data_IF_559428507123
#
_entry.id   IF_559428507123
#
_cell.length_a   1.000
_cell.length_b   1.000
_cell.length_c   1.000
_cell.angle_alpha   90.00
_cell.angle_beta   90.00
_cell.angle_gamma   90.00
#
_symmetry.space_group_name_H-M   'P 1'
#
loop_
_entity.id
_entity.type
_entity.pdbx_description
1 polymer ?
#
# COMPACT_ATOMS: atom_id res chain seq x y z
N UNK A 1 -63.45 -5.85 14.38
CA UNK A 1 -62.51 -4.94 14.77
C UNK A 1 -61.23 -5.19 13.91
N UNK A 2 -60.93 -4.96 12.98
CA UNK A 2 -59.38 -5.56 12.23
C UNK A 2 -58.52 -4.59 12.54
N UNK A 3 -57.37 -5.26 12.87
CA UNK A 3 -56.06 -5.62 12.85
C UNK A 3 -55.29 -5.48 11.94
N UNK A 4 -54.86 -3.97 11.04
CA UNK A 4 -53.73 -3.64 10.26
C UNK A 4 -52.39 -3.96 10.63
N UNK A 5 -51.99 -5.00 10.33
CA UNK A 5 -50.43 -5.44 10.41
C UNK A 5 -49.75 -4.36 9.94
N UNK A 6 -49.06 -3.31 10.31
CA UNK A 6 -47.79 -2.52 9.41
C UNK A 6 -46.62 -3.46 9.37
N UNK A 7 -46.58 -4.28 8.04
CA UNK A 7 -45.15 -4.67 7.56
C UNK A 7 -44.54 -3.62 7.58
N UNK A 8 -42.90 -4.26 8.46
CA UNK A 8 -41.92 -3.30 8.75
C UNK A 8 -41.03 -3.49 6.90
N UNK A 9 -41.21 -3.03 6.15
CA UNK A 9 -40.41 -3.35 5.07
C UNK A 9 -38.75 -2.94 5.58
N UNK A 10 -37.86 -3.95 5.23
CA UNK A 10 -36.55 -4.12 5.68
C UNK A 10 -35.51 -3.41 4.61
N UNK A 11 -35.48 -2.25 4.41
CA UNK A 11 -35.09 -1.25 3.17
C UNK A 11 -33.62 -2.05 3.55
N UNK A 12 -32.91 -2.19 4.77
CA UNK A 12 -31.63 -2.68 4.36
C UNK A 12 -30.82 -4.00 3.64
N UNK A 13 -32.00 -5.22 3.57
CA UNK A 13 -31.73 -6.10 2.17
C UNK A 13 -31.23 -5.50 0.95
N UNK A 14 -32.73 -4.64 0.26
CA UNK A 14 -32.47 -4.42 -1.20
C UNK A 14 -31.30 -3.57 -1.49
N UNK A 15 -30.90 -2.96 -0.75
CA UNK A 15 -29.45 -2.18 -0.59
C UNK A 15 -28.72 -2.49 -0.70
N UNK A 16 -28.34 -3.45 0.24
CA UNK A 16 -26.80 -4.52 -0.33
C UNK A 16 -27.24 -5.31 -1.57
N UNK A 17 -28.43 -5.98 -1.51
CA UNK A 17 -28.61 -6.85 -2.82
C UNK A 17 -28.12 -6.02 -3.74
N UNK A 18 -28.55 -4.69 -3.99
CA UNK A 18 -27.95 -3.31 -4.95
C UNK A 18 -26.69 -3.39 -5.14
N UNK A 19 -25.92 -2.76 -3.95
CA UNK A 19 -24.42 -2.65 -3.81
C UNK A 19 -23.60 -4.09 -4.44
N UNK A 20 -24.28 -5.49 -3.71
CA UNK A 20 -23.46 -6.38 -4.59
C UNK A 20 -23.70 -6.89 -5.90
N UNK A 21 -24.54 -6.48 -6.28
CA UNK A 21 -24.94 -6.23 -7.85
C UNK A 21 -23.96 -5.33 -8.73
N UNK A 22 -23.66 -3.80 -7.95
CA UNK A 22 -22.93 -3.13 -8.44
C UNK A 22 -21.63 -3.63 -8.58
N UNK A 23 -21.26 -3.86 -7.50
CA UNK A 23 -20.01 -4.88 -7.52
C UNK A 23 -19.55 -6.15 -8.63
N UNK A 24 -20.39 -6.76 -8.10
CA UNK A 24 -20.24 -7.89 -9.48
C UNK A 24 -20.37 -7.10 -11.00
N UNK A 25 -20.65 -6.32 -11.11
CA UNK A 25 -20.96 -5.44 -12.68
C UNK A 25 -19.62 -5.17 -12.88
N UNK A 26 -18.96 -4.38 -11.64
CA UNK A 26 -17.66 -3.76 -11.71
C UNK A 26 -16.41 -5.03 -11.95
N UNK A 27 -16.65 -6.11 -11.68
CA UNK A 27 -15.61 -7.11 -11.25
C UNK A 27 -15.57 -7.74 -12.69
N UNK A 28 -17.07 -7.71 -13.50
CA UNK A 28 -17.05 -8.04 -14.87
C UNK A 28 -16.61 -6.94 -16.08
N UNK A 29 -15.89 -5.88 -15.39
CA UNK A 29 -15.27 -4.98 -16.31
C UNK A 29 -14.00 -5.06 -16.01
N UNK A 30 -13.24 -6.33 -15.09
CA UNK A 30 -11.65 -6.43 -15.14
C UNK A 30 -10.72 -6.56 -16.46
N UNK A 31 -11.33 -6.87 -17.07
CA UNK A 31 -10.41 -7.20 -19.11
C UNK A 31 -10.73 -5.48 -19.36
N UNK A 32 -11.62 -4.95 -19.16
CA UNK A 32 -11.34 -3.53 -19.71
C UNK A 32 -10.46 -2.81 -18.85
N UNK A 33 -10.37 -2.89 -16.76
CA UNK A 33 -9.82 -1.94 -16.56
C UNK A 33 -7.81 -2.91 -16.71
N UNK A 34 -7.65 -3.97 -17.11
CA UNK A 34 -6.88 -4.38 -17.34
C UNK A 34 -6.26 -3.63 -19.16
N UNK A 35 -6.89 -3.63 -20.11
CA UNK A 35 -6.82 -3.30 -20.98
C UNK A 35 -6.32 -2.03 -20.86
N UNK A 36 -6.96 -0.92 -20.20
CA UNK A 36 -6.29 0.42 -19.73
C UNK A 36 -5.11 0.65 -19.26
N UNK A 37 -4.38 -0.75 -18.17
CA UNK A 37 -3.46 -0.63 -17.40
C UNK A 37 -2.38 -0.98 -18.66
N UNK A 38 -2.70 -1.38 -19.46
CA UNK A 38 -1.62 -1.89 -20.03
C UNK A 38 -1.73 -0.68 -21.45
N UNK A 39 -2.71 -0.06 -21.86
CA UNK A 39 -2.45 0.84 -22.90
C UNK A 39 -1.55 2.35 -21.92
N UNK A 40 -1.66 2.53 -20.81
CA UNK A 40 -0.97 3.07 -19.91
C UNK A 40 0.55 3.18 -19.83
N UNK A 41 0.76 1.63 -19.63
CA UNK A 41 2.48 1.06 -19.39
C UNK A 41 3.00 1.20 -21.38
N UNK A 42 2.03 0.93 -21.75
CA UNK A 42 2.72 1.17 -23.46
C UNK A 42 2.95 2.49 -23.63
N UNK A 43 2.33 3.74 -23.74
CA UNK A 43 2.40 4.79 -23.82
C UNK A 43 3.56 5.38 -22.80
N UNK A 44 3.78 4.90 -21.74
CA UNK A 44 5.49 5.51 -21.07
C UNK A 44 6.01 4.66 -22.00
N UNK A 45 6.09 3.31 -21.92
CA UNK A 45 7.62 3.08 -22.36
C UNK A 45 7.92 3.60 -23.74
N UNK A 46 6.47 3.89 -24.77
CA UNK A 46 7.03 4.45 -25.81
C UNK A 46 7.31 5.96 -25.72
N UNK A 47 7.34 6.87 -24.87
CA UNK A 47 7.45 8.28 -24.28
C UNK A 47 9.42 7.87 -23.86
N UNK A 48 9.69 6.81 -23.28
CA UNK A 48 10.63 6.50 -21.86
C UNK A 48 11.65 6.01 -23.38
N UNK A 49 11.55 5.14 -24.60
CA UNK A 49 12.02 4.76 -25.83
C UNK A 49 12.48 6.29 -26.72
N UNK A 50 11.72 7.34 -26.49
CA UNK A 50 11.69 8.56 -27.59
C UNK A 50 12.94 9.77 -26.41
N UNK A 51 13.17 9.44 -25.25
CA UNK A 51 13.16 10.53 -24.29
C UNK A 51 14.66 10.96 -24.79
N UNK A 52 15.61 11.93 -24.84
CA UNK A 52 16.33 12.31 -24.62
C UNK A 52 17.33 11.39 -23.86
N UNK A 53 18.73 10.57 -23.72
CA UNK A 53 19.24 10.34 -22.57
C UNK A 53 19.54 11.97 -20.85
N UNK A 54 19.75 12.73 -21.40
CA UNK A 54 20.15 14.19 -21.00
C UNK A 54 19.16 14.84 -19.73
N UNK A 55 17.68 14.29 -20.27
CA UNK A 55 16.90 14.67 -19.49
C UNK A 55 16.08 14.15 -18.30
N UNK A 56 17.17 14.37 -17.61
CA UNK A 56 17.39 13.45 -16.10
C UNK A 56 16.08 13.81 -15.45
N UNK A 57 15.12 14.53 -15.48
CA UNK A 57 14.04 14.56 -14.50
C UNK A 57 12.98 13.89 -15.27
N UNK A 58 12.71 13.94 -16.97
CA UNK A 58 11.30 13.50 -17.46
C UNK A 58 12.38 11.99 -17.38
N UNK A 59 13.19 11.49 -17.77
CA UNK A 59 13.61 10.16 -17.56
C UNK A 59 12.89 9.17 -16.38
N UNK A 60 13.47 10.04 -15.28
CA UNK A 60 13.09 9.47 -13.48
C UNK A 60 11.53 9.46 -13.94
N UNK A 61 10.92 10.66 -13.93
CA UNK A 61 9.94 10.89 -13.86
C UNK A 61 9.13 9.81 -14.66
N UNK A 62 9.26 9.42 -15.90
CA UNK A 62 8.26 8.20 -16.76
C UNK A 62 9.12 6.80 -15.99
N UNK A 63 10.14 6.71 -15.56
CA UNK A 63 10.47 5.17 -14.84
C UNK A 63 10.02 5.49 -14.15
N UNK A 64 9.43 6.20 -12.82
CA UNK A 64 8.84 5.73 -11.58
C UNK A 64 7.37 5.85 -12.06
N UNK A 65 6.57 6.71 -13.00
CA UNK A 65 5.28 5.80 -13.40
C UNK A 65 5.33 4.62 -13.97
N UNK A 66 6.34 3.92 -14.59
CA UNK A 66 6.40 2.49 -15.00
C UNK A 66 6.41 2.03 -13.62
N UNK A 67 7.33 2.22 -12.78
CA UNK A 67 7.34 1.71 -11.54
C UNK A 67 6.21 1.41 -10.68
N UNK A 68 5.51 2.65 -10.83
CA UNK A 68 4.28 2.44 -10.09
C UNK A 68 3.10 1.56 -10.67
N UNK A 69 3.19 1.78 -12.11
CA UNK A 69 2.24 1.09 -12.62
C UNK A 69 2.20 -0.62 -12.17
N UNK A 70 3.28 -0.92 -12.35
CA UNK A 70 3.79 -2.30 -11.68
C UNK A 70 3.53 -2.47 -10.03
N UNK A 71 4.26 -1.66 -9.32
CA UNK A 71 3.98 -1.97 -8.04
C UNK A 71 3.32 -2.87 -7.24
N UNK A 72 1.34 -2.51 -8.10
CA UNK A 72 0.66 -3.35 -7.30
C UNK A 72 0.37 -4.49 -8.27
N UNK A 73 1.16 -4.75 -9.36
CA UNK A 73 0.57 -5.77 -10.27
C UNK A 73 1.40 -6.85 -10.20
N UNK A 74 2.68 -6.70 -10.85
CA UNK A 74 3.89 -7.72 -11.02
C UNK A 74 4.93 -7.15 -9.95
N UNK A 75 5.53 -8.25 -9.35
CA UNK A 75 6.85 -7.79 -8.68
C UNK A 75 7.81 -8.15 -9.51
N UNK A 76 7.89 -8.58 -10.41
CA UNK A 76 8.61 -9.15 -11.30
C UNK A 76 9.33 -7.91 -12.21
N UNK A 77 8.01 -6.93 -12.76
CA UNK A 77 8.16 -5.84 -13.52
C UNK A 77 8.73 -4.50 -12.48
N UNK A 78 7.56 -4.66 -11.16
CA UNK A 78 8.33 -3.35 -10.04
C UNK A 78 10.07 -3.26 -9.59
N UNK A 79 10.73 -4.43 -9.53
CA UNK A 79 11.78 -4.97 -9.45
C UNK A 79 12.95 -4.81 -10.30
N UNK A 80 12.56 -4.57 -11.13
CA UNK A 80 13.52 -3.93 -12.54
C UNK A 80 13.27 -3.09 -13.02
N UNK A 81 11.83 -2.50 -12.65
CA UNK A 81 11.78 -0.53 -12.53
C UNK A 81 12.69 0.04 -11.37
N UNK A 82 12.32 -0.55 -9.89
CA UNK A 82 12.75 -0.13 -8.64
C UNK A 82 14.36 0.29 -8.98
N UNK A 83 15.19 -1.11 -10.07
CA UNK A 83 16.80 -1.17 -10.02
C UNK A 83 17.12 0.37 -11.19
N UNK A 84 16.05 0.53 -11.91
CA UNK A 84 16.05 1.28 -12.95
C UNK A 84 16.46 2.41 -12.54
N UNK A 85 15.20 3.17 -11.22
CA UNK A 85 15.16 4.48 -10.97
C UNK A 85 17.00 4.76 -9.87
N UNK A 86 17.10 3.21 -9.14
CA UNK A 86 18.48 3.48 -8.54
C UNK A 86 19.67 4.16 -9.37
N UNK A 87 20.12 3.26 -10.44
CA UNK A 87 20.62 3.45 -11.93
C UNK A 87 20.77 4.99 -12.11
N UNK A 88 19.24 5.64 -12.38
CA UNK A 88 19.68 6.64 -12.88
C UNK A 88 19.96 7.60 -12.00
N UNK A 89 19.52 7.19 -10.99
CA UNK A 89 19.61 8.24 -9.62
C UNK A 89 20.99 8.23 -9.39
N UNK A 90 21.92 7.59 -9.59
CA UNK A 90 23.01 7.19 -9.56
C UNK A 90 24.17 8.29 -10.34
N UNK A 91 23.54 7.57 -11.32
CA UNK A 91 24.39 8.49 -13.20
C UNK A 91 23.60 10.09 -12.66
N UNK A 92 22.42 10.85 -12.84
CA UNK A 92 22.78 12.25 -12.92
C UNK A 92 23.25 12.45 -10.79
N UNK A 93 23.76 11.55 -10.02
CA UNK A 93 24.25 12.23 -8.70
C UNK A 93 23.38 12.96 -8.15
N UNK A 94 22.03 12.52 -8.22
CA UNK A 94 20.87 13.17 -7.78
C UNK A 94 20.30 12.96 -6.24
N UNK A 95 20.34 13.67 -5.27
CA UNK A 95 20.18 12.76 -4.04
C UNK A 95 18.71 12.54 -3.24
N UNK A 96 17.96 13.19 -4.03
CA UNK A 96 16.42 13.80 -4.35
C UNK A 96 15.82 12.05 -4.99
N UNK A 97 16.74 11.83 -6.19
CA UNK A 97 16.06 10.31 -6.92
C UNK A 97 16.87 9.67 -6.23
N UNK A 98 17.95 9.46 -5.09
CA UNK A 98 18.16 8.14 -4.62
C UNK A 98 17.64 7.71 -3.84
N UNK A 99 16.90 8.77 -3.11
CA UNK A 99 15.88 9.00 -1.79
C UNK A 99 14.81 8.56 -2.65
N UNK A 100 14.59 8.87 -3.28
CA UNK A 100 12.94 8.44 -4.00
C UNK A 100 13.06 6.72 -4.72
N UNK A 101 14.53 6.67 -5.13
CA UNK A 101 14.12 5.20 -5.83
C UNK A 101 14.58 3.96 -4.54
N UNK A 102 15.13 4.50 -3.37
CA UNK A 102 15.22 3.75 -2.48
C UNK A 102 13.70 3.71 -1.93
N UNK A 103 13.27 4.54 -1.35
CA UNK A 103 11.89 4.18 -0.94
C UNK A 103 11.04 2.97 -2.30
N UNK A 104 11.06 3.29 -3.36
CA UNK A 104 10.46 1.94 -4.35
C UNK A 104 10.92 1.01 -4.19
N UNK A 105 12.71 1.06 -3.86
CA UNK A 105 12.95 -0.64 -4.04
C UNK A 105 12.71 -1.25 -2.52
N UNK A 106 12.68 -0.40 -1.89
CA UNK A 106 12.29 -1.35 -0.61
C UNK A 106 11.02 -1.37 -0.41
N UNK A 107 10.08 -0.77 -0.69
CA UNK A 107 8.46 -0.91 -1.42
C UNK A 107 8.57 -2.26 -1.58
N UNK A 108 9.01 -2.60 -2.68
CA UNK A 108 8.96 -4.08 -3.75
C UNK A 108 9.60 -4.89 -2.55
N UNK A 109 11.00 -4.59 -2.17
CA UNK A 109 11.54 -6.09 -1.13
C UNK A 109 10.17 -6.33 -0.14
N UNK A 110 9.88 -5.50 0.55
CA UNK A 110 8.85 -5.17 1.67
C UNK A 110 7.67 -6.08 0.88
N UNK A 111 7.06 -5.86 -0.25
CA UNK A 111 5.82 -6.75 -0.68
C UNK A 111 6.03 -7.81 -1.08
N UNK A 112 7.38 -8.47 -1.20
CA UNK A 112 8.02 -9.93 -1.42
C UNK A 112 8.26 -10.29 -0.10
N UNK A 113 8.22 -10.12 1.29
CA UNK A 113 7.99 -10.09 2.44
C UNK A 113 9.90 -10.28 2.67
N UNK A 114 10.49 -9.95 1.78
CA UNK A 114 11.98 -10.02 2.43
C UNK A 114 12.23 -8.09 2.91
N UNK A 115 11.99 -9.13 4.88
CA UNK A 115 11.51 -7.45 5.51
C UNK A 115 13.06 -7.41 6.04
N UNK A 116 14.24 -8.27 5.82
CA UNK A 116 15.06 -7.65 6.32
C UNK A 116 16.33 -6.31 5.18
N UNK A 117 15.99 -7.02 3.96
CA UNK A 117 16.69 -6.22 2.99
C UNK A 117 15.66 -4.81 2.89
N UNK A 118 14.55 -4.93 2.83
CA UNK A 118 13.34 -3.83 2.99
C UNK A 118 14.15 -3.12 4.11
N UNK A 119 14.33 -3.40 5.33
CA UNK A 119 15.26 -2.43 6.65
C UNK A 119 16.33 -1.68 6.33
N UNK A 120 16.84 -2.65 5.44
CA UNK A 120 18.44 -2.35 5.33
C UNK A 120 18.58 -1.42 4.32
N UNK A 121 17.65 -1.19 3.05
CA UNK A 121 17.64 -0.31 2.24
C UNK A 121 16.86 0.91 3.04
N UNK A 122 15.72 0.59 3.70
CA UNK A 122 15.07 2.23 4.08
C UNK A 122 16.20 2.69 5.25
N UNK A 123 16.46 2.20 6.35
CA UNK A 123 17.07 2.67 7.32
C UNK A 123 17.90 3.92 7.24
N UNK A 124 19.04 3.60 6.29
CA UNK A 124 19.58 4.66 5.60
C UNK A 124 19.18 5.86 5.35
N UNK A 125 17.85 5.64 4.92
CA UNK A 125 17.31 7.18 4.31
C UNK A 125 17.33 7.86 5.30
N UNK A 126 18.09 9.04 4.70
CA UNK A 126 18.29 10.88 5.29
C UNK A 126 17.36 11.23 4.89
N UNK A 127 15.49 10.99 5.77
CA UNK A 127 14.52 12.10 5.35
C UNK A 127 13.92 13.39 5.63
N UNK A 128 14.80 13.53 6.33
CA UNK A 128 14.42 15.14 7.31
C UNK A 128 14.58 16.04 6.34
N UNK A 129 15.31 16.16 4.96
CA UNK A 129 14.89 17.55 4.32
C UNK A 129 14.71 17.51 3.17
N UNK A 130 13.54 15.66 2.95
CA UNK A 130 12.84 15.39 1.85
C UNK A 130 11.41 16.66 1.64
N UNK A 131 11.16 16.38 0.42
CA UNK A 131 9.77 16.95 0.06
C UNK A 131 8.43 16.33 0.95
N UNK A 132 7.58 16.69 1.51
CA UNK A 132 6.51 16.17 2.48
C UNK A 132 5.94 15.14 1.84
N UNK A 133 6.09 14.99 0.06
CA UNK A 133 5.36 13.95 -0.47
C UNK A 133 6.02 12.45 -0.24
N UNK A 134 7.48 13.00 -0.09
CA UNK A 134 8.35 11.74 -0.21
C UNK A 134 8.51 11.48 1.24
N UNK A 135 8.41 12.37 2.35
CA UNK A 135 8.51 11.74 3.59
C UNK A 135 7.15 11.36 3.55
N UNK A 136 5.88 11.20 3.50
CA UNK A 136 4.61 10.60 3.39
C UNK A 136 4.95 9.38 3.05
N UNK A 137 5.15 9.14 1.74
CA UNK A 137 5.67 7.33 1.23
C UNK A 137 6.58 6.80 2.45
N UNK A 138 7.65 7.35 2.85
CA UNK A 138 9.17 6.93 3.35
C UNK A 138 7.87 6.65 4.83
N UNK A 139 7.49 7.47 5.84
CA UNK A 139 6.80 6.94 7.18
C UNK A 139 5.80 6.17 6.59
N UNK A 140 5.03 6.19 5.95
CA UNK A 140 3.83 5.16 5.51
C UNK A 140 4.11 3.93 5.07
N UNK A 141 5.51 3.53 4.38
CA UNK A 141 6.18 2.65 4.01
C UNK A 141 6.74 1.88 5.57
N UNK A 142 7.46 2.86 6.35
CA UNK A 142 7.90 2.22 7.43
C UNK A 142 6.88 1.94 8.57
N UNK A 143 5.45 2.31 8.71
CA UNK A 143 4.38 2.11 9.23
C UNK A 143 3.98 0.88 8.86
N UNK A 144 3.90 0.83 7.47
CA UNK A 144 4.08 -1.05 6.91
C UNK A 144 4.72 -2.25 7.18
N UNK A 145 6.20 -1.49 7.01
CA UNK A 145 6.99 -2.49 7.78
C UNK A 145 6.95 -3.15 9.35
N UNK A 146 6.69 -2.53 10.30
CA UNK A 146 6.26 -2.89 11.20
C UNK A 146 5.22 -3.19 11.70
N UNK A 147 3.93 -2.99 10.76
CA UNK A 147 2.96 -3.75 11.12
C UNK A 147 3.05 -5.09 10.18
N UNK A 148 3.32 -5.13 9.46
CA UNK A 148 3.89 -6.70 8.59
C UNK A 148 4.62 -7.99 9.74
N UNK A 149 5.48 -6.91 10.26
CA UNK A 149 6.82 -7.92 11.71
C UNK A 149 5.48 -8.54 12.37
N UNK A 150 4.55 -7.12 13.00
CA UNK A 150 3.65 -7.53 13.94
C UNK A 150 2.75 -8.52 13.80
N UNK A 151 2.28 -9.19 12.45
CA UNK A 151 1.31 -10.03 11.88
C UNK A 151 2.47 -11.29 11.64
N UNK A 152 3.74 -10.95 11.47
CA UNK A 152 4.17 -12.31 11.12
C UNK A 152 4.87 -12.47 12.56
N UNK A 153 5.66 -12.19 13.42
CA UNK A 153 5.73 -12.50 15.04
C UNK A 153 4.89 -12.84 15.76
N UNK A 154 4.73 -14.36 16.27
CA UNK A 154 3.72 -15.24 16.60
C UNK A 154 3.80 -14.27 18.53
N UNK A 155 5.28 -13.87 18.97
CA UNK A 155 5.59 -13.54 20.32
C UNK A 155 4.71 -12.21 20.62
N UNK A 156 3.56 -12.22 21.56
CA UNK A 156 3.04 -11.04 21.80
C UNK A 156 4.27 -9.97 22.47
N UNK A 157 5.48 -10.23 22.84
CA UNK A 157 6.03 -9.13 23.96
C UNK A 157 6.72 -8.36 22.42
N UNK A 158 7.17 -8.96 21.24
CA UNK A 158 8.03 -8.36 20.08
C UNK A 158 7.37 -7.64 19.08
N UNK A 159 5.91 -7.97 18.97
CA UNK A 159 4.80 -7.81 18.03
C UNK A 159 4.02 -6.50 18.75
N UNK A 160 3.97 -6.61 19.86
CA UNK A 160 3.40 -4.82 20.49
C UNK A 160 4.18 -3.86 20.29
N UNK A 161 5.61 -4.14 19.97
CA UNK A 161 6.73 -3.02 20.02
C UNK A 161 6.56 -2.66 18.43
N UNK A 162 6.36 -3.43 18.04
CA UNK A 162 6.33 -3.51 16.02
C UNK A 162 5.32 -2.53 16.10
N UNK A 163 3.51 -3.04 16.63
CA UNK A 163 2.67 -2.36 15.98
C UNK A 163 2.74 -0.70 17.23
N UNK A 164 3.66 -0.48 18.31
CA UNK A 164 3.62 1.18 18.40
C UNK A 164 4.70 1.71 17.61
N UNK A 165 6.02 1.25 17.36
CA UNK A 165 6.93 1.46 16.40
C UNK A 165 5.93 1.95 15.06
N UNK A 166 4.73 0.88 14.05
CA UNK A 166 4.16 1.39 13.40
C UNK A 166 3.11 2.57 13.49
N UNK A 167 2.29 2.29 14.58
CA UNK A 167 1.48 3.83 15.16
C UNK A 167 2.37 4.90 15.02
N UNK A 168 3.66 5.17 15.28
CA UNK A 168 4.60 6.60 15.61
C UNK A 168 5.12 7.04 14.30
N UNK A 169 5.18 6.10 13.33
CA UNK A 169 5.20 5.91 11.85
C UNK A 169 3.93 6.45 11.03
N UNK A 170 2.83 6.39 11.26
CA UNK A 170 1.52 6.74 10.42
C UNK A 170 1.28 8.12 11.27
N UNK A 171 1.85 8.17 12.81
CA UNK A 171 1.24 9.73 12.75
C UNK A 171 1.78 10.86 11.72
N UNK A 172 3.60 10.12 11.94
CA UNK A 172 4.81 11.22 10.92
C UNK A 172 4.20 11.18 9.60
N UNK A 173 3.45 9.83 9.18
CA UNK A 173 3.03 10.20 7.37
C UNK A 173 1.93 10.88 7.72
N UNK A 174 1.10 11.16 8.32
CA UNK A 174 -0.50 12.28 8.08
C UNK A 174 -0.31 13.38 8.65
N UNK A 175 0.86 13.38 9.36
CA UNK A 175 1.10 15.18 8.88
C UNK A 175 1.48 15.55 7.52
N UNK A 176 2.10 14.73 6.71
CA UNK A 176 2.77 15.47 5.35
C UNK A 176 1.30 14.95 4.64
N UNK A 177 0.28 13.75 4.71
CA UNK A 177 -0.92 13.81 3.85
C UNK A 177 -1.88 14.86 3.70
N UNK A 178 -2.57 15.33 2.62
CA UNK A 178 -3.63 16.38 2.71
C UNK A 178 -4.52 15.55 3.29
N UNK A 179 -5.11 16.52 3.97
CA UNK A 179 -6.30 16.18 5.25
C UNK A 179 -7.29 15.36 4.21
N UNK A 180 -7.88 16.02 2.81
CA UNK A 180 -8.59 15.59 1.72
C UNK A 180 -8.00 14.41 0.40
N UNK A 181 -6.68 13.59 1.20
CA UNK A 181 -6.26 12.74 0.34
C UNK A 181 -7.02 11.51 0.96
N UNK A 182 -6.70 10.55 -0.44
CA UNK A 182 -6.87 9.19 -0.21
C UNK A 182 -6.60 8.28 1.24
N UNK A 183 -5.24 8.54 0.79
CA UNK A 183 -3.96 8.05 1.88
C UNK A 183 -4.72 8.97 3.40
N UNK A 184 -4.48 10.16 3.27
CA UNK A 184 -4.86 10.14 4.82
C UNK A 184 -5.65 9.42 5.52
N UNK A 185 -6.58 9.72 4.78
CA UNK A 185 -8.18 8.33 4.90
C UNK A 185 -7.88 7.71 5.08
N UNK A 186 -7.47 6.45 4.83
CA UNK A 186 -6.45 5.28 4.49
C UNK A 186 -6.07 5.00 5.99
N UNK A 187 -4.64 5.79 6.26
CA UNK A 187 -3.93 5.52 7.39
C UNK A 187 -4.34 6.22 8.54
N UNK A 188 -5.08 6.79 8.26
CA UNK A 188 -6.16 7.17 9.64
C UNK A 188 -6.73 6.12 10.17
N UNK A 189 -7.76 5.62 8.93
CA UNK A 189 -8.54 3.93 9.41
C UNK A 189 -8.16 3.16 9.84
N UNK A 190 -6.70 2.72 9.11
CA UNK A 190 -5.88 1.61 9.47
C UNK A 190 -5.26 2.03 10.68
N UNK A 191 -4.95 3.34 11.11
CA UNK A 191 -4.68 3.10 13.02
C UNK A 191 -5.08 3.11 13.62
N UNK A 192 -6.59 3.20 13.65
CA UNK A 192 -7.79 3.44 14.63
C UNK A 192 -8.56 1.50 14.65
N UNK A 193 -8.20 0.82 13.34
CA UNK A 193 -8.65 -0.41 13.13
C UNK A 193 -7.58 -1.39 14.09
N UNK A 194 -5.82 -0.70 13.70
CA UNK A 194 -5.24 -1.57 14.62
C UNK A 194 -5.35 -1.33 16.38
N UNK A 195 -6.22 -0.15 16.69
CA UNK A 195 -5.87 -0.13 18.03
C UNK A 195 -7.25 -0.47 18.66
N UNK A 196 -8.14 -1.00 17.89
CA UNK A 196 -9.39 -1.43 18.24
C UNK A 196 -9.41 -2.65 18.12
N UNK A 197 -8.63 -3.41 17.20
CA UNK A 197 -7.99 -4.85 17.40
C UNK A 197 -7.38 -5.40 18.67
N UNK A 198 -6.51 -4.73 18.96
CA UNK A 198 -5.46 -4.62 20.02
C UNK A 198 -6.54 -4.76 21.58
N UNK A 199 -7.80 -3.77 21.24
CA UNK A 199 -8.43 -3.74 22.81
C UNK A 199 -9.51 -5.30 22.96
N UNK A 200 -9.70 -6.26 21.96
CA UNK A 200 -10.33 -7.53 22.07
C UNK A 200 -9.51 -8.63 22.76
N UNK A 201 -9.64 -8.78 23.92
CA UNK A 201 -8.65 -10.58 24.19
C UNK A 201 -8.82 -11.89 23.37
N UNK A 202 -7.64 -11.82 23.31
CA UNK A 202 -7.56 -13.04 23.15
C UNK A 202 -7.41 -12.78 21.20
N UNK A 203 -6.86 -11.85 20.91
CA UNK A 203 -6.62 -11.36 19.09
C UNK A 203 -5.77 -12.34 18.76
N UNK A 204 -5.96 -13.45 17.80
CA UNK A 204 -5.12 -14.48 17.03
C UNK A 204 -4.10 -13.31 16.23
N UNK A 205 -2.59 -14.17 16.32
CA UNK A 205 -2.43 -13.99 15.30
C UNK A 205 -2.77 -14.99 13.94
N UNK A 206 -2.22 -14.74 12.44
CA UNK A 206 -3.05 -15.15 11.48
C UNK A 206 -3.71 -16.64 11.37
N UNK A 207 -3.11 -17.23 12.32
CA UNK A 207 -3.04 -18.97 12.65
C UNK A 207 -4.68 -19.49 13.44
N UNK A 208 -5.25 -18.31 14.61
CA UNK A 208 -6.33 -18.80 14.69
C UNK A 208 -7.72 -18.25 14.23
N UNK A 209 -7.38 -17.80 13.52
CA UNK A 209 -8.03 -17.06 12.06
C UNK A 209 -8.90 -18.29 11.18
N UNK A 210 -7.57 -19.17 11.31
CA UNK A 210 -7.32 -20.31 10.15
C UNK A 210 -8.13 -21.10 10.61
N UNK A 211 -7.07 -21.75 12.07
CA UNK A 211 -8.23 -22.59 13.25
C UNK A 211 -9.56 -22.35 13.30
N UNK A 212 -9.96 -21.47 13.28
CA UNK A 212 -11.32 -21.04 13.59
C UNK A 212 -12.54 -21.08 12.36
N UNK A 213 -11.50 -21.03 11.20
CA UNK A 213 -12.17 -21.30 9.84
C UNK A 213 -12.31 -22.83 9.73
N UNK A 214 -11.52 -23.26 10.09
CA UNK A 214 -11.13 -25.17 9.77
C UNK A 214 -11.91 -25.65 11.00
N UNK A 215 -11.99 -25.37 12.07
CA UNK A 215 -13.16 -25.79 13.24
C UNK A 215 -14.68 -25.90 12.74
N UNK A 216 -14.71 -25.15 12.19
CA UNK A 216 -16.18 -24.55 11.57
C UNK A 216 -16.93 -25.47 10.37
N UNK A 217 -15.42 -25.87 9.80
CA UNK A 217 -16.01 -26.39 8.65
C UNK A 217 -15.77 -28.11 8.98
N UNK A 218 -15.06 -28.55 9.77
CA UNK A 218 -14.99 -30.04 10.34
C UNK A 218 -16.58 -30.08 11.57
#
# INVERSE_FOLDING_TARGET
MSVTTLGFSNSNAGQKDTLLGRLTSEIKKSSEYDRIKEDRISTIKSKLATTRGSDEELLFALTDSLYNEYAAYSYDSAIVYARKLQELAIRFQNPTFLIRSKISFGHTLLSAGLYKEAYDTLAVIQIGQSAPAVKARYYALMARYYYDLAAYDYDPAFSVDYDKRGNRYIDSALIYFPVSSFEYNYYKGLKAFKKEIRRRPGYPSAKLLTERILRRIS
#
